data_IF_644494470377
#
_entry.id   IF_644494470377
#
_cell.length_a   1.000
_cell.length_b   1.000
_cell.length_c   1.000
_cell.angle_alpha   90.00
_cell.angle_beta   90.00
_cell.angle_gamma   90.00
#
_symmetry.space_group_name_H-M   'P 1'
#
loop_
_entity.id
_entity.type
_entity.pdbx_description
1 polymer ?
#
# COMPACT_ATOMS: atom_id res chain seq x y z
N UNK A 1 33.22 13.38 -2.97
CA UNK A 1 31.75 13.11 -2.53
C UNK A 1 31.49 13.78 -1.81
N UNK A 2 29.80 13.78 -2.63
CA UNK A 2 29.20 14.47 -2.20
C UNK A 2 28.84 14.00 -0.69
N UNK A 3 28.66 15.17 0.52
CA UNK A 3 28.34 14.59 1.95
C UNK A 3 27.34 13.84 2.04
N UNK A 4 27.56 12.46 2.31
CA UNK A 4 26.22 11.59 2.44
C UNK A 4 25.01 12.18 3.07
N UNK A 5 23.89 12.56 2.07
CA UNK A 5 23.33 13.41 2.86
C UNK A 5 22.16 12.19 3.84
N UNK A 6 21.37 12.68 4.64
CA UNK A 6 21.06 11.30 5.71
C UNK A 6 19.64 11.13 4.82
N UNK A 7 19.87 10.28 3.89
CA UNK A 7 18.30 10.24 2.98
C UNK A 7 17.58 9.14 3.74
N UNK A 8 17.90 8.88 4.66
CA UNK A 8 16.70 8.17 5.65
C UNK A 8 15.93 8.97 6.45
N UNK A 9 16.54 10.15 7.13
CA UNK A 9 15.58 11.40 7.19
C UNK A 9 14.81 12.03 6.27
N UNK A 10 15.76 12.45 5.59
CA UNK A 10 15.16 13.07 4.33
C UNK A 10 14.15 12.11 3.57
N UNK A 11 14.16 10.71 3.33
CA UNK A 11 12.92 10.31 3.01
C UNK A 11 11.45 9.57 4.29
N UNK A 12 12.16 9.86 5.28
CA UNK A 12 11.03 9.71 6.78
C UNK A 12 10.20 11.37 6.48
N UNK A 13 11.15 12.19 6.48
CA UNK A 13 9.90 13.67 6.18
C UNK A 13 9.39 13.72 5.31
N UNK A 14 10.12 13.10 4.04
CA UNK A 14 9.00 13.57 2.68
C UNK A 14 8.10 12.10 2.50
N UNK A 15 7.94 11.04 3.14
CA UNK A 15 6.60 10.14 3.69
C UNK A 15 5.87 10.61 4.33
N UNK A 16 6.19 11.60 6.00
CA UNK A 16 5.28 12.10 6.88
C UNK A 16 4.71 13.57 6.43
N UNK A 17 4.93 13.94 5.26
CA UNK A 17 4.53 15.47 4.95
C UNK A 17 3.47 14.42 3.35
N UNK A 18 3.91 13.85 2.83
CA UNK A 18 2.67 13.14 1.78
C UNK A 18 1.62 12.38 2.71
N UNK A 19 1.88 11.89 3.04
CA UNK A 19 0.88 10.99 4.59
C UNK A 19 -0.74 12.09 4.62
N UNK A 20 -0.46 13.30 4.73
CA UNK A 20 -1.52 13.98 4.68
C UNK A 20 -2.25 14.31 4.20
N UNK A 21 -1.53 14.57 2.87
CA UNK A 21 -2.21 15.05 1.29
C UNK A 21 -2.48 13.50 0.87
N UNK A 22 -2.05 12.32 0.63
CA UNK A 22 -2.93 11.09 0.34
C UNK A 22 -4.13 10.86 1.09
N UNK A 23 -4.19 10.62 2.81
CA UNK A 23 -4.97 11.00 3.33
C UNK A 23 -6.14 11.53 2.74
N UNK A 24 -6.45 12.36 2.89
CA UNK A 24 -7.21 13.21 2.24
C UNK A 24 -7.69 13.01 0.35
N UNK A 25 -7.26 12.28 -0.31
CA UNK A 25 -6.62 12.25 -1.70
C UNK A 25 -7.93 11.72 -2.17
N UNK A 26 -8.71 11.33 -3.12
CA UNK A 26 -9.42 10.71 -4.03
C UNK A 26 -8.94 9.86 -4.39
N UNK A 27 -7.20 9.74 -4.64
CA UNK A 27 -6.58 8.64 -4.73
C UNK A 27 -6.80 7.51 -4.29
N UNK A 28 -6.87 7.65 -3.27
CA UNK A 28 -7.01 5.83 -2.25
C UNK A 28 -8.39 5.58 -2.10
N UNK A 29 -9.73 6.38 -1.94
CA UNK A 29 -10.90 6.38 -2.42
C UNK A 29 -11.03 5.48 -0.56
N UNK A 30 -10.77 6.05 0.10
CA UNK A 30 -10.67 5.57 1.56
C UNK A 30 -12.09 5.26 1.83
N UNK A 31 -12.86 5.96 2.30
CA UNK A 31 -14.56 5.71 2.17
C UNK A 31 -14.93 4.43 1.69
N UNK A 32 -14.79 4.21 0.18
CA UNK A 32 -15.05 3.02 -0.79
C UNK A 32 -14.01 1.50 -0.20
N UNK A 33 -12.75 1.75 0.42
CA UNK A 33 -12.19 1.17 0.83
C UNK A 33 -12.38 0.75 2.39
N UNK A 34 -13.07 1.14 2.85
CA UNK A 34 -13.52 0.90 4.18
C UNK A 34 -14.68 -0.01 4.50
N UNK A 35 -15.46 0.88 3.30
CA UNK A 35 -16.53 -0.43 2.83
C UNK A 35 -16.97 -1.48 2.04
N UNK A 36 -15.66 -1.85 2.17
CA UNK A 36 -15.27 -3.43 1.93
C UNK A 36 -14.48 -3.33 0.13
N UNK A 37 -14.09 -2.38 -0.86
CA UNK A 37 -13.90 -2.59 -1.99
C UNK A 37 -12.12 -2.42 -1.59
N UNK A 38 -11.49 -2.97 -3.03
CA UNK A 38 -10.12 -3.72 -2.90
C UNK A 38 -9.24 -2.21 -3.86
N UNK A 39 -8.02 -2.28 -3.21
CA UNK A 39 -7.08 -1.33 -4.03
C UNK A 39 -6.58 -1.95 -4.77
N UNK A 40 -6.74 -3.28 -5.11
CA UNK A 40 -5.88 -4.26 -6.01
C UNK A 40 -7.01 -3.95 -7.80
N UNK A 41 -6.11 -4.12 -8.30
CA UNK A 41 -6.73 -3.56 -9.60
C UNK A 41 -6.77 -4.82 -10.58
N UNK A 42 -7.36 -5.01 -11.57
CA UNK A 42 -7.13 -5.88 -12.45
C UNK A 42 -6.28 -6.58 -13.01
N UNK A 43 -5.29 -5.74 -13.55
CA UNK A 43 -3.60 -6.74 -13.65
C UNK A 43 -3.19 -7.04 -12.45
N UNK A 44 -3.70 -6.41 -11.18
CA UNK A 44 -2.68 -7.09 -10.21
C UNK A 44 -3.66 -9.06 -9.92
N UNK A 45 -4.91 -8.85 -10.10
CA UNK A 45 -5.48 -9.85 -9.84
C UNK A 45 -5.11 -10.99 -10.84
N UNK A 46 -4.89 -10.70 -11.66
CA UNK A 46 -4.21 -11.75 -12.78
C UNK A 46 -3.41 -12.19 -12.82
N UNK A 47 -2.16 -11.10 -12.33
CA UNK A 47 -0.58 -11.50 -12.08
C UNK A 47 -0.62 -12.56 -10.60
N UNK A 48 -1.24 -12.59 -9.90
CA UNK A 48 -1.37 -12.74 -8.35
C UNK A 48 -1.87 -14.27 -8.50
N UNK A 49 -2.91 -14.67 -9.38
CA UNK A 49 -3.99 -15.73 -9.50
C UNK A 49 -4.70 -15.98 -8.43
N UNK A 50 -5.03 -17.08 -7.89
CA UNK A 50 -5.14 -17.49 -6.80
C UNK A 50 -4.36 -17.80 -5.34
N UNK A 51 -4.47 -16.90 -4.56
CA UNK A 51 -3.37 -16.88 -3.51
C UNK A 51 -4.72 -17.56 -2.04
N UNK A 52 -5.62 -18.12 -2.12
CA UNK A 52 -6.38 -18.31 -0.85
C UNK A 52 -4.86 -19.55 -0.15
N UNK A 53 -5.17 -18.93 1.59
CA UNK A 53 -4.19 -19.86 2.24
C UNK A 53 -2.52 -19.59 1.98
N UNK A 54 -2.30 -18.77 0.89
CA UNK A 54 -0.86 -18.49 1.35
C UNK A 54 -0.29 -17.47 2.12
N UNK A 55 0.73 -17.34 2.37
CA UNK A 55 1.46 -16.62 3.07
C UNK A 55 2.35 -15.58 2.47
N UNK A 56 2.08 -14.32 2.10
CA UNK A 56 2.86 -13.41 1.23
C UNK A 56 3.10 -11.68 1.65
N UNK A 57 4.63 -11.88 1.78
CA UNK A 57 4.77 -10.34 2.30
C UNK A 57 4.99 -9.74 1.47
N UNK A 58 3.63 -8.34 1.77
CA UNK A 58 4.15 -7.63 0.79
C UNK A 58 4.80 -6.28 1.40
N UNK A 59 6.17 -5.89 0.53
CA UNK A 59 6.64 -4.54 1.30
C UNK A 59 6.43 -3.12 0.48
N UNK A 60 6.24 -2.70 1.32
CA UNK A 60 5.56 -1.14 1.73
C UNK A 60 4.17 -0.73 0.64
N UNK A 61 3.31 -0.83 1.94
CA UNK A 61 1.75 -0.55 1.42
C UNK A 61 1.52 0.74 2.46
N UNK A 62 1.86 1.68 1.62
CA UNK A 62 1.66 3.32 1.81
C UNK A 62 0.90 3.29 2.46
N UNK A 63 -0.32 3.10 2.84
CA UNK A 63 -1.31 2.87 3.72
C UNK A 63 -2.00 1.54 4.29
N UNK A 64 -1.35 0.46 4.05
CA UNK A 64 -2.05 -1.27 4.15
C UNK A 64 -3.13 -1.81 3.36
N UNK A 65 -3.26 -0.51 2.65
CA UNK A 65 -4.75 -1.31 1.81
C UNK A 65 -4.42 -2.41 0.82
N UNK A 66 -3.74 -2.80 0.19
CA UNK A 66 -3.29 -3.90 -0.67
C UNK A 66 -2.38 -5.09 0.01
N UNK A 67 -2.55 -5.03 1.23
CA UNK A 67 -1.94 -5.81 2.30
C UNK A 67 -3.56 -6.53 2.94
N UNK A 68 -4.00 -5.48 3.03
CA UNK A 68 -5.71 -5.93 3.40
C UNK A 68 -6.55 -6.82 2.57
N UNK A 69 -6.44 -5.93 1.19
CA UNK A 69 -6.98 -6.78 0.45
C UNK A 69 -6.22 -7.97 -0.17
N UNK A 70 -5.29 -8.36 -0.26
CA UNK A 70 -4.40 -9.83 -0.09
C UNK A 70 -5.75 -11.20 0.73
N UNK A 71 -5.19 -10.39 2.03
CA UNK A 71 -6.02 -11.07 3.45
C UNK A 71 -7.21 -10.70 2.76
N UNK A 72 -8.28 -10.10 2.37
CA UNK A 72 -9.45 -10.37 1.95
C UNK A 72 -9.80 -10.95 0.62
N UNK A 73 -8.56 -11.82 0.03
CA UNK A 73 -8.33 -12.47 -0.77
C UNK A 73 -7.80 -13.85 -0.36
N UNK A 74 -7.75 -13.63 1.08
CA UNK A 74 -7.50 -15.30 1.74
C UNK A 74 -6.40 -15.49 1.78
N UNK A 75 -5.20 -14.46 1.92
CA UNK A 75 -4.02 -14.78 2.39
C UNK A 75 -3.53 -14.45 4.04
N UNK A 76 -2.61 -15.93 4.00
CA UNK A 76 -2.53 -16.19 5.47
C UNK A 76 -1.23 -15.10 5.93
#
# INVERSE_FOLDING_TARGET
>A
MKPDKDYKTINKIAWNLKTNIHVESEFYDNEAFLKGDSSLKQIELELLGDIQGKSILHLQCHFGQDTISLSRLGAR
#
